data_IF_157947509281
#
_entry.id   IF_157947509281
#
_cell.length_a   1.000
_cell.length_b   1.000
_cell.length_c   1.000
_cell.angle_alpha   90.00
_cell.angle_beta   90.00
_cell.angle_gamma   90.00
#
_symmetry.space_group_name_H-M   'P 1'
#
loop_
_entity.id
_entity.type
_entity.pdbx_description
1 polymer ?
#
# COMPACT_ATOMS: atom_id res chain seq x y z
N UNK A 1 -35.53 -7.01 -9.50
CA UNK A 1 -35.42 -5.83 -9.56
C UNK A 1 -34.06 -5.69 -8.75
N UNK A 2 -32.61 -5.23 -9.31
CA UNK A 2 -31.56 -5.42 -8.70
C UNK A 2 -31.30 -3.84 -8.79
N UNK A 3 -30.98 -2.80 -8.05
CA UNK A 3 -30.63 -1.45 -8.11
C UNK A 3 -29.07 -2.00 -7.58
N UNK A 4 -28.14 -1.75 -8.73
CA UNK A 4 -26.32 -1.81 -8.46
C UNK A 4 -26.14 -0.25 -8.17
N UNK A 5 -26.14 -0.32 -6.99
CA UNK A 5 -25.30 1.10 -6.81
C UNK A 5 -23.46 0.87 -7.19
N UNK A 6 -23.24 1.38 -7.92
CA UNK A 6 -21.52 1.89 -8.23
C UNK A 6 -20.91 1.95 -6.91
N UNK A 7 -20.76 1.51 -6.42
CA UNK A 7 -19.96 1.54 -5.23
C UNK A 7 -18.52 1.90 -5.49
N UNK A 8 -18.25 3.06 -5.94
CA UNK A 8 -16.81 3.71 -6.44
C UNK A 8 -15.85 3.87 -5.43
N UNK A 9 -15.28 3.36 -4.72
CA UNK A 9 -14.16 3.34 -3.72
C UNK A 9 -13.00 4.33 -4.28
N UNK A 10 -12.37 4.93 -3.17
CA UNK A 10 -11.92 6.06 -3.36
C UNK A 10 -10.33 5.34 -3.49
N UNK A 11 -9.29 5.44 -4.10
CA UNK A 11 -8.03 4.98 -4.55
C UNK A 11 -7.18 6.02 -3.97
N UNK A 12 -6.75 6.18 -2.52
CA UNK A 12 -5.78 6.35 -2.34
C UNK A 12 -3.70 5.96 -2.62
N UNK A 13 -3.27 6.94 -2.39
CA UNK A 13 -1.78 6.47 -2.77
C UNK A 13 -0.65 7.23 -1.53
N UNK A 14 0.52 7.10 -1.53
CA UNK A 14 0.96 8.03 -0.70
C UNK A 14 1.33 9.02 -1.53
N UNK A 15 2.11 9.86 -1.71
CA UNK A 15 3.18 10.55 -2.44
C UNK A 15 4.29 10.97 -2.41
N UNK A 16 5.41 11.38 -3.11
CA UNK A 16 6.26 11.76 -3.03
C UNK A 16 6.62 12.88 -1.84
N UNK A 17 5.69 13.45 -1.06
CA UNK A 17 5.84 14.74 -0.11
C UNK A 17 5.59 14.00 0.96
N UNK A 18 5.31 12.65 0.85
CA UNK A 18 5.14 11.60 2.25
C UNK A 18 3.50 11.98 2.75
N UNK A 19 2.37 12.62 1.68
CA UNK A 19 1.40 12.84 2.40
C UNK A 19 0.40 11.92 1.47
N UNK A 20 -1.11 11.85 2.43
CA UNK A 20 -1.57 10.47 1.72
C UNK A 20 -2.70 11.40 0.08
N UNK A 21 -2.35 10.71 -0.76
CA UNK A 21 -3.32 11.69 -2.19
C UNK A 21 -3.95 10.83 -2.84
N UNK A 22 -5.12 11.07 -3.41
CA UNK A 22 -6.59 10.96 -3.83
C UNK A 22 -6.06 11.29 -5.32
N UNK A 23 -5.99 10.63 -6.41
CA UNK A 23 -6.01 11.53 -7.93
C UNK A 23 -7.37 11.68 -7.86
N UNK A 24 -7.44 12.79 -8.95
CA UNK A 24 -8.34 13.44 -9.18
C UNK A 24 -8.72 13.43 -10.79
N UNK A 25 -9.84 13.01 -11.43
CA UNK A 25 -9.54 13.67 -12.76
C UNK A 25 -9.58 15.16 -13.17
N UNK A 26 -10.11 15.85 -12.27
CA UNK A 26 -10.56 17.29 -12.60
C UNK A 26 -10.17 17.83 -11.54
N UNK A 27 -9.58 19.45 -12.02
CA UNK A 27 -8.67 20.46 -11.12
C UNK A 27 -9.75 20.60 -9.99
N UNK A 28 -9.98 20.68 -8.89
CA UNK A 28 -10.99 20.74 -7.69
C UNK A 28 -10.36 22.00 -6.64
N UNK A 29 -11.18 23.12 -6.20
CA UNK A 29 -9.94 23.83 -5.82
C UNK A 29 -9.41 23.28 -4.10
N UNK A 30 -8.60 23.50 -4.11
CA UNK A 30 -7.39 22.59 -3.21
C UNK A 30 -6.28 21.77 -3.61
N UNK A 31 -6.64 21.54 -4.80
CA UNK A 31 -5.60 20.18 -5.31
C UNK A 31 -4.52 21.08 -5.34
N UNK A 32 -3.57 19.78 -5.09
CA UNK A 32 -1.91 19.79 -6.08
C UNK A 32 -1.78 19.39 -7.18
N UNK A 33 -1.92 20.35 -8.39
CA UNK A 33 -1.57 20.11 -9.44
C UNK A 33 -0.01 19.40 -9.56
N UNK A 34 0.33 18.52 -9.84
CA UNK A 34 2.15 18.37 -10.31
C UNK A 34 1.87 17.72 -12.03
N UNK A 35 2.62 18.74 -12.44
CA UNK A 35 3.05 18.13 -14.13
C UNK A 35 4.06 17.31 -13.52
N UNK A 36 3.68 15.98 -13.97
CA UNK A 36 5.28 14.47 -14.20
C UNK A 36 6.12 14.69 -15.75
N UNK A 37 7.27 14.17 -15.49
CA UNK A 37 8.33 14.80 -16.95
C UNK A 37 7.83 13.78 -17.97
N UNK A 38 6.22 13.19 -17.78
CA UNK A 38 5.93 12.63 -18.90
C UNK A 38 4.97 13.08 -19.53
N UNK A 39 4.84 14.39 -19.10
CA UNK A 39 3.62 15.47 -19.50
C UNK A 39 2.41 15.66 -19.00
N UNK A 40 2.28 14.59 -18.10
CA UNK A 40 0.40 14.31 -18.11
C UNK A 40 0.72 15.10 -16.64
N UNK A 41 -0.57 15.64 -16.71
CA UNK A 41 -0.92 16.28 -15.16
C UNK A 41 -1.71 15.58 -14.21
N UNK A 42 -1.47 15.65 -13.13
CA UNK A 42 -1.84 14.51 -12.14
C UNK A 42 -3.08 15.92 -11.15
N UNK A 43 -3.96 16.01 -10.88
CA UNK A 43 -4.48 16.38 -9.77
C UNK A 43 -4.85 15.51 -8.29
N UNK A 44 -3.96 16.08 -7.51
CA UNK A 44 -4.31 15.55 -6.48
C UNK A 44 -4.42 16.24 -5.15
N UNK A 45 -5.26 15.52 -4.18
CA UNK A 45 -5.93 15.70 -3.16
C UNK A 45 -4.89 15.12 -1.96
N UNK A 46 -4.16 16.63 -1.01
CA UNK A 46 -3.53 16.03 -0.37
C UNK A 46 -4.12 15.62 1.21
N UNK A 47 -3.88 14.75 2.18
CA UNK A 47 -4.25 14.70 3.07
C UNK A 47 -3.41 14.10 4.18
N UNK A 48 -3.02 14.35 5.51
CA UNK A 48 -2.21 14.10 6.34
C UNK A 48 -2.04 12.57 7.57
N UNK A 49 -3.21 11.95 6.97
CA UNK A 49 -3.96 11.23 7.81
C UNK A 49 -5.03 10.62 7.28
N UNK A 50 -5.19 9.09 7.34
CA UNK A 50 -6.12 8.41 6.94
C UNK A 50 -6.71 7.50 7.84
N UNK A 51 -7.55 7.69 9.16
CA UNK A 51 -8.42 7.12 10.23
C UNK A 51 -9.41 6.66 9.62
N UNK A 52 -9.93 4.76 10.08
CA UNK A 52 -10.73 4.24 9.65
C UNK A 52 -10.93 2.58 9.82
N UNK A 53 -11.51 1.98 9.99
CA UNK A 53 -11.63 0.72 10.50
C UNK A 53 -11.10 -0.03 8.87
N UNK A 54 -9.79 -1.41 8.97
CA UNK A 54 -9.32 -1.92 8.11
C UNK A 54 -10.63 -2.95 7.86
N UNK A 55 -11.39 -2.79 7.02
CA UNK A 55 -12.38 -4.57 6.42
C UNK A 55 -11.49 -5.37 5.33
N UNK A 56 -10.80 -4.53 4.01
CA UNK A 56 -10.56 -6.01 3.46
C UNK A 56 -8.44 -5.48 2.92
N UNK A 57 -7.99 -6.41 3.06
CA UNK A 57 -6.47 -6.33 1.96
C UNK A 57 -6.58 -7.23 1.38
N UNK A 58 -6.04 -6.90 -0.27
CA UNK A 58 -5.53 -7.69 -1.24
C UNK A 58 -4.72 -7.19 -2.19
N UNK A 59 -3.38 -8.19 -2.46
CA UNK A 59 -2.58 -7.75 -3.65
C UNK A 59 -3.11 -7.67 -4.75
N UNK A 60 -2.74 -6.60 -5.58
CA UNK A 60 -3.03 -5.80 -7.12
C UNK A 60 -1.33 -6.04 -7.54
N UNK A 61 -1.35 -6.62 -8.66
CA UNK A 61 -0.31 -6.39 -9.11
C UNK A 61 -0.80 -5.81 -10.87
N UNK A 62 0.04 -4.83 -11.01
CA UNK A 62 0.08 -4.24 -12.47
C UNK A 62 1.18 -4.22 -13.49
N UNK A 63 0.53 -4.53 -14.21
CA UNK A 63 1.89 -5.22 -15.94
C UNK A 63 2.98 -4.20 -15.67
N UNK A 64 2.74 -2.71 -15.79
CA UNK A 64 3.72 -1.52 -15.84
C UNK A 64 4.21 -1.38 -14.18
N UNK A 65 3.57 -1.24 -13.39
CA UNK A 65 4.03 0.11 -12.31
C UNK A 65 4.30 -0.69 -11.15
N UNK A 66 3.66 -2.41 -11.20
CA UNK A 66 4.80 -3.80 -9.94
C UNK A 66 3.11 -3.68 -9.02
N UNK A 67 3.63 -4.70 -8.19
CA UNK A 67 2.86 -5.63 -6.80
C UNK A 67 2.42 -4.17 -6.07
N UNK A 68 1.35 -4.15 -5.67
CA UNK A 68 0.65 -3.16 -4.81
C UNK A 68 -0.10 -3.93 -3.62
N UNK A 69 0.03 -3.34 -2.49
CA UNK A 69 -1.23 -4.26 -1.28
C UNK A 69 -2.31 -3.28 -1.15
N UNK A 70 -2.92 -3.66 -1.29
CA UNK A 70 -4.26 -2.46 -1.52
C UNK A 70 -4.97 -2.99 -0.13
N UNK A 71 -5.11 -1.63 0.66
CA UNK A 71 -6.11 -1.68 2.30
C UNK A 71 -7.39 -1.15 2.24
N UNK A 72 -8.26 -1.91 2.63
CA UNK A 72 -9.57 -1.19 2.42
C UNK A 72 -9.72 -0.75 3.38
N UNK A 73 -10.55 0.18 3.55
CA UNK A 73 -10.68 1.31 4.67
C UNK A 73 -11.84 2.01 4.94
N UNK A 74 -12.65 1.25 5.82
CA UNK A 74 -14.01 1.21 5.95
C UNK A 74 -15.03 0.98 4.76
N UNK A 75 -14.79 0.27 3.94
CA UNK A 75 -15.08 0.06 2.54
C UNK A 75 -15.47 1.16 1.45
N UNK A 76 -15.17 2.22 1.95
CA UNK A 76 -15.22 3.65 1.02
C UNK A 76 -13.60 3.79 0.51
N UNK A 77 -12.35 3.16 1.22
CA UNK A 77 -11.32 4.21 0.83
C UNK A 77 -10.55 2.99 0.67
N UNK A 78 -9.51 2.84 -0.48
CA UNK A 78 -8.81 1.78 -0.84
C UNK A 78 -6.78 2.55 -0.89
N UNK A 79 -6.44 2.69 0.49
CA UNK A 79 -5.37 2.61 0.64
C UNK A 79 -4.16 1.75 -0.37
N UNK A 80 -3.33 2.37 -1.11
CA UNK A 80 -2.49 1.72 -1.93
C UNK A 80 -1.01 1.96 -1.73
N UNK A 81 -0.01 0.58 -1.17
CA UNK A 81 0.90 0.44 -0.68
C UNK A 81 1.72 -0.12 -1.42
N UNK A 82 2.78 0.43 -2.22
CA UNK A 82 3.50 -0.23 -3.51
C UNK A 82 4.57 -1.04 -2.60
N UNK A 83 4.67 -2.61 -3.62
CA UNK A 83 5.44 -3.18 -2.42
C UNK A 83 7.37 -3.08 -2.37
N UNK A 84 7.69 -3.47 -1.86
CA UNK A 84 9.40 -2.76 -1.94
C UNK A 84 9.58 -1.33 -1.49
N UNK A 85 8.27 -0.79 -0.85
CA UNK A 85 8.74 1.04 -0.30
C UNK A 85 8.76 1.05 1.04
N UNK A 86 9.25 1.96 1.62
CA UNK A 86 9.75 1.66 2.93
C UNK A 86 8.07 2.20 4.06
N UNK A 87 7.21 2.33 3.43
CA UNK A 87 5.51 2.95 3.97
C UNK A 87 5.02 1.21 3.51
N UNK A 88 5.34 0.76 2.79
CA UNK A 88 4.93 -0.82 2.66
C UNK A 88 5.58 -1.64 4.21
N UNK A 89 6.33 -1.73 4.20
CA UNK A 89 7.16 -2.46 4.98
C UNK A 89 6.87 -1.92 6.72
N UNK A 90 6.77 -0.58 6.70
CA UNK A 90 6.30 -0.23 7.78
C UNK A 90 4.83 -0.50 8.32
N UNK A 91 3.80 -0.21 6.85
CA UNK A 91 2.59 -0.92 7.37
C UNK A 91 2.83 -2.94 7.77
N UNK A 92 3.79 -3.15 6.83
CA UNK A 92 3.53 -4.86 7.01
C UNK A 92 4.21 -5.09 8.49
N UNK A 93 4.95 -4.47 8.96
CA UNK A 93 5.66 -4.85 10.48
C UNK A 93 4.87 -4.70 11.50
N UNK A 94 4.18 -3.97 11.15
CA UNK A 94 3.29 -3.40 12.29
C UNK A 94 1.93 -4.17 12.32
N UNK A 95 1.49 -5.04 11.09
CA UNK A 95 0.28 -6.00 10.48
C UNK A 95 -0.18 -6.68 11.77
N UNK A 96 0.71 -7.50 12.20
CA UNK A 96 0.15 -8.81 13.29
C UNK A 96 0.04 -8.23 14.92
N UNK A 97 0.63 -6.98 15.28
CA UNK A 97 -0.04 -6.29 16.13
C UNK A 97 -1.61 -5.52 15.85
N UNK A 98 -1.63 -5.15 15.04
CA UNK A 98 -3.07 -4.10 14.52
C UNK A 98 -4.31 -5.16 14.93
N UNK A 99 -5.67 -4.84 16.07
CA UNK A 99 -6.45 -5.24 15.90
C UNK A 99 -7.64 -4.87 15.06
N UNK A 100 -7.58 -5.69 13.92
CA UNK A 100 -8.74 -5.03 13.18
C UNK A 100 -10.46 -5.38 12.80
N UNK A 101 -10.48 -5.30 14.65
CA UNK A 101 -12.28 -4.78 15.08
C UNK A 101 -12.24 -3.21 15.54
N UNK A 102 -10.70 -2.73 15.65
CA UNK A 102 -10.74 -1.46 16.18
C UNK A 102 -10.55 -0.24 14.87
N UNK A 103 -10.68 0.94 14.70
CA UNK A 103 -10.27 1.98 13.77
C UNK A 103 -8.89 1.87 14.13
N UNK A 104 -8.18 2.04 12.90
CA UNK A 104 -6.54 2.62 12.73
C UNK A 104 -6.14 3.67 12.49
N UNK A 105 -5.39 4.73 12.60
CA UNK A 105 -5.17 5.90 12.42
C UNK A 105 -3.58 5.83 11.16
N UNK A 106 -3.74 5.64 10.65
CA UNK A 106 -2.95 5.59 9.05
C UNK A 106 -1.65 7.40 8.92
N UNK A 107 -0.72 7.42 9.58
CA UNK A 107 -0.26 8.80 9.00
C UNK A 107 1.04 8.55 8.26
N UNK A 108 1.58 8.22 7.54
CA UNK A 108 2.38 8.93 6.42
C UNK A 108 3.51 10.08 7.27
N UNK A 109 4.94 9.33 7.46
CA UNK A 109 6.03 10.29 8.07
C UNK A 109 7.13 9.96 6.88
N UNK A 110 7.83 11.48 6.56
CA UNK A 110 8.90 11.29 5.86
C UNK A 110 9.88 13.20 6.45
N UNK A 111 10.98 12.20 6.61
CA UNK A 111 11.77 13.38 6.83
C UNK A 111 13.51 13.05 5.55
N UNK A 112 13.74 14.09 5.62
CA UNK A 112 15.24 14.09 4.97
C UNK A 112 15.90 14.46 5.84
N UNK A 113 16.92 13.45 6.45
CA UNK A 113 18.46 13.69 7.05
C UNK A 113 19.78 13.20 6.71
N UNK A 114 20.58 14.30 6.29
CA UNK A 114 21.33 14.15 5.80
C UNK A 114 21.49 13.65 4.28
N UNK A 115 20.70 14.41 3.74
CA UNK A 115 20.31 13.79 2.20
C UNK A 115 19.73 12.09 1.89
N UNK A 116 18.97 11.74 3.39
CA UNK A 116 18.91 10.20 3.34
C UNK A 116 17.09 10.72 3.46
N UNK A 117 16.32 10.15 2.21
CA UNK A 117 15.28 10.43 2.71
C UNK A 117 14.57 8.90 3.53
N UNK A 118 14.19 9.59 4.67
CA UNK A 118 13.47 8.53 6.35
C UNK A 118 12.33 8.68 5.73
N UNK A 119 11.36 7.60 5.75
CA UNK A 119 9.78 7.39 5.62
C UNK A 119 9.41 6.22 6.09
N UNK A 120 8.24 6.34 6.90
CA UNK A 120 7.70 4.95 7.34
C UNK A 120 6.19 5.53 7.70
N UNK A 121 5.41 4.56 7.60
CA UNK A 121 3.73 4.73 8.02
C UNK A 121 3.48 4.26 9.51
N UNK A 122 3.22 5.55 10.35
CA UNK A 122 3.03 4.89 11.35
C UNK A 122 1.12 4.86 11.37
N UNK A 123 0.67 3.48 12.74
CA UNK A 123 -0.18 3.31 12.90
C UNK A 123 -0.48 3.48 14.32
N UNK A 124 -1.65 3.99 14.86
CA UNK A 124 -1.83 4.07 15.91
C UNK A 124 -3.69 3.53 16.11
N UNK A 125 -3.85 3.11 17.45
CA UNK A 125 -4.99 2.31 17.31
C UNK A 125 -5.59 2.69 18.77
N UNK A 126 -6.46 3.42 19.57
CA UNK A 126 -6.96 3.87 20.71
C UNK A 126 -6.11 5.01 21.53
N UNK A 127 -5.47 5.47 21.00
CA UNK A 127 -4.48 6.31 21.51
C UNK A 127 -3.49 7.05 20.51
N UNK A 128 -2.50 7.87 21.53
CA UNK A 128 -1.62 8.47 20.80
C UNK A 128 -0.53 7.88 20.46
N UNK A 129 0.12 6.63 20.69
CA UNK A 129 1.11 5.66 20.92
C UNK A 129 0.74 5.37 19.53
N UNK A 130 1.95 5.56 18.78
CA UNK A 130 1.64 4.03 17.25
C UNK A 130 1.75 2.48 17.82
N UNK A 131 1.59 1.68 17.20
CA UNK A 131 1.45 0.45 17.14
C UNK A 131 3.24 0.02 17.29
N UNK A 132 3.63 -0.85 18.40
CA UNK A 132 5.06 -1.32 17.72
C UNK A 132 5.07 -2.21 16.75
N UNK A 133 6.29 -2.31 15.81
CA UNK A 133 6.32 -3.65 14.81
C UNK A 133 6.67 -4.80 15.71
N UNK A 134 5.96 -5.81 14.86
CA UNK A 134 5.89 -7.02 15.22
C UNK A 134 7.12 -7.93 14.93
N UNK A 135 7.75 -7.36 13.44
CA UNK A 135 8.81 -7.94 13.04
C UNK A 135 9.73 -6.66 12.66
N UNK A 136 10.88 -6.82 13.77
CA UNK A 136 12.34 -6.00 14.30
C UNK A 136 13.65 -7.09 13.67
N UNK A 137 14.28 -6.23 13.51
CA UNK A 137 15.84 -6.83 13.46
C UNK A 137 16.40 -7.81 14.82
N UNK A 138 16.01 -7.66 15.85
CA UNK A 138 16.24 -8.05 16.86
C UNK A 138 15.29 -9.59 17.28
N UNK A 139 14.21 -9.41 16.69
CA UNK A 139 13.28 -10.33 16.67
C UNK A 139 12.36 -10.59 14.96
N UNK A 140 13.00 -11.48 14.30
CA UNK A 140 12.75 -11.43 12.40
C UNK A 140 11.59 -12.56 12.65
N UNK A 141 11.21 -13.07 13.83
CA UNK A 141 10.14 -13.84 13.19
C UNK A 141 10.07 -14.84 12.36
N UNK A 142 11.28 -15.03 11.82
CA UNK A 142 11.17 -16.22 10.58
C UNK A 142 11.41 -14.89 9.08
N UNK A 143 11.42 -14.12 9.03
CA UNK A 143 11.35 -13.10 8.26
C UNK A 143 13.11 -13.06 7.73
N UNK A 144 13.52 -13.48 6.47
CA UNK A 144 14.91 -13.50 5.84
C UNK A 144 15.10 -11.76 5.96
N UNK A 145 16.78 -12.21 5.56
CA UNK A 145 17.32 -10.90 5.67
C UNK A 145 17.51 -10.32 4.35
N UNK A 146 18.15 -8.97 3.61
CA UNK A 146 17.96 -8.80 2.76
C UNK A 146 19.04 -9.32 1.96
N UNK A 147 19.77 -9.65 0.93
CA UNK A 147 20.80 -10.69 0.40
C UNK A 147 21.47 -9.30 -0.73
N UNK A 148 22.57 -9.24 -0.37
CA UNK A 148 23.53 -8.42 -1.28
C UNK A 148 23.95 -9.13 -2.12
N UNK A 149 23.31 -8.51 -3.66
CA UNK A 149 23.80 -9.40 -4.77
C UNK A 149 24.53 -8.18 -5.63
N UNK A 150 25.79 -8.96 -6.09
CA UNK A 150 26.52 -7.62 -6.73
C UNK A 150 25.98 -8.30 -8.73
N UNK A 151 25.52 -7.15 -9.48
CA UNK A 151 25.36 -7.19 -11.01
C UNK A 151 26.44 -6.54 -10.97
N UNK A 152 26.99 -7.05 -11.95
CA UNK A 152 27.86 -5.89 -13.09
C UNK A 152 28.58 -4.87 -12.09
N UNK A 153 28.96 -5.26 -11.18
CA UNK A 153 30.16 -4.46 -10.35
C UNK A 153 29.10 -3.45 -9.21
N UNK A 154 27.88 -3.22 -9.14
CA UNK A 154 27.47 -2.26 -8.19
C UNK A 154 26.53 -3.43 -7.03
N UNK A 155 26.81 -3.02 -6.21
CA UNK A 155 25.82 -3.48 -5.17
C UNK A 155 24.33 -3.27 -4.93
N UNK A 156 23.70 -4.10 -5.11
CA UNK A 156 22.15 -4.20 -4.97
C UNK A 156 21.20 -4.80 -4.10
N UNK A 157 21.02 -4.36 -3.34
CA UNK A 157 20.42 -5.25 -2.03
C UNK A 157 18.66 -5.92 -2.75
N UNK A 158 19.04 -6.60 -2.56
CA UNK A 158 17.54 -8.12 -2.61
C UNK A 158 17.10 -8.15 -1.70
N UNK A 159 15.40 -7.69 -1.95
CA UNK A 159 14.70 -8.35 -1.29
C UNK A 159 13.80 -9.36 -1.82
N UNK A 160 13.98 -10.19 -2.64
CA UNK A 160 12.95 -10.88 -3.33
C UNK A 160 12.30 -12.20 -2.30
N UNK A 161 13.40 -12.68 -1.45
CA UNK A 161 13.10 -13.35 -0.34
C UNK A 161 12.09 -13.23 0.39
N UNK A 162 12.18 -11.97 0.90
CA UNK A 162 11.68 -11.35 2.16
C UNK A 162 9.89 -10.97 1.92
N UNK A 163 10.08 -10.38 -0.03
CA UNK A 163 8.85 -10.33 -0.53
C UNK A 163 7.87 -11.53 -0.68
N UNK A 164 8.66 -12.46 -0.61
CA UNK A 164 7.94 -13.89 -1.03
C UNK A 164 7.49 -14.43 0.34
N UNK A 165 8.53 -14.11 1.62
CA UNK A 165 8.01 -14.54 2.60
C UNK A 165 6.57 -13.41 3.34
N UNK A 166 6.45 -12.44 3.04
CA UNK A 166 5.32 -11.25 3.28
C UNK A 166 4.09 -11.64 2.40
N UNK A 167 4.26 -11.94 0.86
CA UNK A 167 3.19 -12.87 0.42
C UNK A 167 2.54 -13.75 1.23
N UNK A 168 3.55 -15.20 1.52
CA UNK A 168 2.58 -16.10 2.33
C UNK A 168 2.10 -15.66 3.47
N UNK A 169 3.13 -14.76 3.99
CA UNK A 169 2.18 -14.31 5.30
C UNK A 169 0.81 -13.37 5.13
N UNK A 170 1.01 -12.91 4.18
CA UNK A 170 -0.32 -12.22 4.17
C UNK A 170 -1.86 -13.38 3.60
N UNK A 171 -1.25 -14.27 2.58
CA UNK A 171 -2.22 -15.18 2.03
C UNK A 171 -2.70 -16.25 3.09
N UNK A 172 -1.56 -16.63 4.25
CA UNK A 172 -2.01 -17.75 5.06
C UNK A 172 -2.15 -17.50 6.95
N UNK A 173 -1.97 -16.19 6.69
CA UNK A 173 -1.98 -15.33 8.37
C UNK A 173 -3.21 -14.31 8.33
N UNK A 174 -3.42 -13.54 6.97
CA UNK A 174 -4.21 -12.29 7.45
C UNK A 174 -5.35 -12.27 6.87
N UNK A 175 -5.17 -12.78 5.67
CA UNK A 175 -6.68 -12.93 4.67
C UNK A 175 -7.33 -13.56 5.51
N UNK A 176 -6.96 -15.04 5.77
CA UNK A 176 -8.16 -15.43 6.20
C UNK A 176 -9.19 -14.95 7.63
N UNK A 177 -8.14 -14.06 8.30
CA UNK A 177 -8.52 -13.39 9.54
C UNK A 177 -9.55 -12.24 8.79
N UNK A 178 -9.51 -11.63 7.88
CA UNK A 178 -10.51 -10.65 7.32
C UNK A 178 -11.61 -11.56 6.71
N UNK A 179 -11.42 -12.44 6.18
CA UNK A 179 -12.81 -13.44 6.00
C UNK A 179 -13.37 -13.66 6.73
N UNK A 180 -12.96 -13.97 7.85
CA UNK A 180 -13.59 -14.88 8.95
C UNK A 180 -14.72 -13.17 9.39
N UNK A 181 -13.83 -12.23 9.24
CA UNK A 181 -15.40 -11.22 9.86
C UNK A 181 -15.79 -10.61 8.22
N UNK A 182 -16.18 -11.41 7.22
CA UNK A 182 -17.22 -11.20 6.20
C UNK A 182 -18.02 -13.10 6.09
N UNK A 183 -18.74 -13.38 6.62
CA UNK A 183 -20.32 -14.09 6.63
C UNK A 183 -21.21 -13.36 5.83
N UNK A 184 -21.37 -12.64 4.58
CA UNK A 184 -21.90 -13.52 3.65
C UNK A 184 -21.71 -13.24 2.41
N UNK A 185 -21.72 -14.16 1.24
CA UNK A 185 -22.24 -13.71 -0.25
C UNK A 185 -20.31 -13.72 -0.86
N UNK A 186 -20.58 -15.04 -1.46
CA UNK A 186 -19.86 -15.12 -2.85
C UNK A 186 -20.68 -14.54 -4.20
N UNK A 187 -20.00 -14.04 -5.30
CA UNK A 187 -19.97 -15.40 -6.51
C UNK A 187 -19.44 -14.21 -7.63
N UNK A 188 -18.52 -15.22 -8.43
CA UNK A 188 -17.72 -14.99 -9.80
C UNK A 188 -17.98 -13.66 -10.79
N UNK A 189 -16.94 -13.44 -10.89
CA UNK A 189 -17.14 -13.09 -12.65
C UNK A 189 -15.85 -12.87 -13.18
N UNK A 190 -15.60 -13.94 -13.68
CA UNK A 190 -14.49 -13.54 -15.43
C UNK A 190 -15.17 -12.69 -16.06
N UNK A 191 -14.28 -12.22 -16.65
CA UNK A 191 -14.05 -11.50 -18.82
C UNK A 191 -13.44 -10.45 -18.99
N UNK A 192 -12.32 -10.68 -19.72
CA UNK A 192 -11.98 -9.93 -20.84
C UNK A 192 -11.76 -8.36 -20.52
N UNK A 193 -11.36 -7.74 -20.85
CA UNK A 193 -10.61 -8.20 -23.04
C UNK A 193 -9.49 -6.55 -23.09
N UNK A 194 -8.66 -6.93 -22.86
CA UNK A 194 -7.49 -6.78 -24.42
C UNK A 194 -7.32 -5.24 -25.04
N UNK A 195 -5.90 -5.06 -24.74
CA UNK A 195 -5.13 -4.07 -25.60
C UNK A 195 -3.78 -3.95 -24.98
N UNK A 196 -2.62 -4.13 -25.84
CA UNK A 196 -1.72 -4.47 -26.76
C UNK A 196 -1.54 -2.56 -26.52
N UNK A 197 -0.17 -2.21 -25.90
CA UNK A 197 0.52 -1.62 -26.97
C UNK A 197 2.07 -1.31 -26.21
N UNK A 198 2.86 -2.02 -26.50
CA UNK A 198 4.08 -2.45 -25.80
C UNK A 198 5.12 -0.72 -26.63
N UNK A 199 5.83 -0.61 -26.13
CA UNK A 199 6.97 -0.19 -26.56
C UNK A 199 8.35 0.91 -25.20
N UNK A 200 9.60 -0.51 -25.47
CA UNK A 200 10.50 0.17 -25.21
C UNK A 200 10.91 1.61 -24.00
N UNK A 201 11.49 1.91 -23.19
CA UNK A 201 12.30 2.80 -22.42
C UNK A 201 13.60 2.52 -21.76
N UNK A 202 14.29 3.06 -22.04
CA UNK A 202 15.77 2.29 -21.74
C UNK A 202 16.31 2.75 -20.19
N UNK A 203 17.16 2.20 -19.69
CA UNK A 203 18.00 2.44 -18.44
C UNK A 203 17.63 1.70 -16.89
#
# INVERSE_FOLDING_TARGET
MGLTKNERKTFLSINGSGKIAQSLKESTPGCVTRTLENGRTVHQMEYDHLEGKITNMYIHEHQEYGKYLNVVVDDEYVLQLKFSTRYFYSFFFALPNIDLSKAVKLTPWRKEVEGKVKAALYLKQGGDKSIEWYFTRDNPHGMPDMEKLKVKGKEIWDDTKRLEFIEKYLTEQVFPKMETSVTVGAEDAEGADGSDDGEDLPF
#
